data_IF_154770478339
#
_entry.id   IF_154770478339
#
_cell.length_a   1.000
_cell.length_b   1.000
_cell.length_c   1.000
_cell.angle_alpha   90.00
_cell.angle_beta   90.00
_cell.angle_gamma   90.00
#
_symmetry.space_group_name_H-M   'P 1'
#
loop_
_entity.id
_entity.type
_entity.pdbx_description
1 polymer ?
#
# COMPACT_ATOMS: atom_id res chain seq x y z
N UNK A 1 16.46 -20.08 -6.74
CA UNK A 1 14.96 -19.09 -7.02
C UNK A 1 14.60 -17.92 -6.84
N UNK A 2 16.06 -16.93 -6.94
CA UNK A 2 15.92 -15.83 -6.42
C UNK A 2 15.50 -14.47 -6.98
N UNK A 3 15.80 -14.92 -8.27
CA UNK A 3 15.20 -14.14 -9.87
C UNK A 3 13.98 -13.35 -9.86
N UNK A 4 13.25 -14.76 -9.49
CA UNK A 4 11.77 -14.00 -9.60
C UNK A 4 11.30 -13.35 -8.34
N UNK A 5 11.51 -12.96 -7.60
CA UNK A 5 11.37 -12.26 -5.92
C UNK A 5 11.57 -10.84 -6.19
N UNK A 6 12.54 -11.01 -6.14
CA UNK A 6 13.48 -9.94 -7.02
C UNK A 6 13.01 -9.09 -7.82
N UNK A 7 12.39 -9.63 -8.94
CA UNK A 7 11.59 -8.99 -9.85
C UNK A 7 10.44 -7.90 -9.54
N UNK A 8 9.61 -9.15 -8.24
CA UNK A 8 8.24 -8.98 -8.08
C UNK A 8 8.58 -7.84 -6.89
N UNK A 9 9.50 -7.63 -6.15
CA UNK A 9 9.68 -6.53 -5.50
C UNK A 9 10.12 -5.28 -6.09
N UNK A 10 10.71 -5.24 -6.91
CA UNK A 10 11.06 -4.00 -7.94
C UNK A 10 10.24 -3.50 -8.21
N UNK A 11 9.16 -4.39 -9.00
CA UNK A 11 7.93 -4.11 -9.73
C UNK A 11 7.23 -2.93 -8.65
N UNK A 12 6.59 -3.60 -7.38
CA UNK A 12 6.21 -3.08 -5.82
C UNK A 12 6.74 -1.84 -5.82
N UNK A 13 7.67 -1.77 -5.22
CA UNK A 13 8.67 -0.72 -5.19
C UNK A 13 8.41 0.53 -6.57
N UNK A 14 8.22 0.31 -7.43
CA UNK A 14 8.05 1.22 -8.37
C UNK A 14 6.47 1.46 -8.37
N UNK A 15 5.71 0.80 -7.95
CA UNK A 15 3.76 1.16 -8.27
C UNK A 15 4.22 1.87 -6.93
N UNK A 16 4.75 1.47 -5.73
CA UNK A 16 4.27 2.03 -4.52
C UNK A 16 4.20 3.67 -5.03
N UNK A 17 6.00 4.02 -5.40
CA UNK A 17 6.78 5.39 -5.99
C UNK A 17 5.82 6.38 -6.70
N UNK A 18 5.23 5.75 -7.83
CA UNK A 18 3.92 6.14 -8.50
C UNK A 18 3.06 6.51 -7.63
N UNK A 19 2.43 5.58 -6.67
CA UNK A 19 1.12 5.92 -6.18
C UNK A 19 1.64 7.05 -5.00
N UNK A 20 2.44 7.21 -4.49
CA UNK A 20 2.99 8.32 -3.42
C UNK A 20 3.38 9.23 -4.86
N UNK A 21 3.36 9.74 -5.68
CA UNK A 21 4.00 10.40 -5.89
C UNK A 21 2.41 11.10 -6.50
N UNK A 22 1.69 10.52 -6.91
CA UNK A 22 -0.08 11.06 -7.56
C UNK A 22 -0.94 11.49 -6.25
N UNK A 23 -0.52 10.78 -5.23
CA UNK A 23 -0.83 11.25 -3.68
C UNK A 23 -0.20 12.76 -3.16
N UNK A 24 0.98 12.77 -3.15
CA UNK A 24 1.85 14.07 -3.25
C UNK A 24 1.25 15.47 -4.40
N UNK A 25 0.84 14.85 -5.54
CA UNK A 25 0.54 16.09 -6.75
C UNK A 25 -1.03 16.09 -5.83
N UNK A 26 -1.38 15.69 -5.41
CA UNK A 26 -3.07 16.05 -5.10
C UNK A 26 -3.14 16.55 -3.57
N UNK A 27 -1.70 17.13 -2.81
CA UNK A 27 -1.60 17.99 -1.73
C UNK A 27 -1.44 16.81 -0.61
N UNK A 28 -1.48 15.69 -0.61
CA UNK A 28 -0.99 14.95 0.66
C UNK A 28 0.49 14.13 0.59
N UNK A 29 0.59 13.91 2.51
CA UNK A 29 1.57 13.32 2.35
C UNK A 29 1.41 11.85 2.39
N UNK A 30 2.01 10.93 1.60
CA UNK A 30 1.61 9.91 1.67
C UNK A 30 2.63 8.72 2.58
N UNK A 31 1.91 7.73 3.60
CA UNK A 31 3.34 6.66 4.05
C UNK A 31 2.96 5.51 3.36
N UNK A 32 3.38 4.65 2.71
CA UNK A 32 3.61 3.03 2.02
C UNK A 32 4.37 2.35 2.75
N UNK A 33 3.51 1.51 3.09
CA UNK A 33 4.41 0.19 3.59
C UNK A 33 5.15 -0.59 2.75
N UNK A 34 4.87 -0.57 1.76
CA UNK A 34 6.07 -0.94 0.81
C UNK A 34 6.95 -0.65 0.43
N UNK A 35 7.27 0.98 1.11
CA UNK A 35 8.50 1.49 0.42
C UNK A 35 9.00 1.42 1.99
N UNK A 36 8.27 1.44 3.15
CA UNK A 36 8.95 1.20 4.44
C UNK A 36 9.58 0.14 4.86
N UNK A 37 8.82 -1.23 4.41
CA UNK A 37 9.25 -2.25 5.11
C UNK A 37 9.56 -3.66 4.28
N UNK A 38 9.64 -3.12 2.78
CA UNK A 38 9.67 -4.17 1.64
C UNK A 38 11.33 -4.94 1.81
N UNK A 39 12.40 -4.51 2.29
CA UNK A 39 13.25 -4.88 2.59
C UNK A 39 13.72 -5.14 4.03
N UNK A 40 13.16 -5.04 5.15
CA UNK A 40 13.26 -4.73 6.43
C UNK A 40 12.31 -6.31 6.70
N UNK A 41 11.28 -6.88 6.02
CA UNK A 41 10.94 -8.35 6.60
C UNK A 41 10.90 -8.67 6.08
N UNK A 42 11.13 -10.21 6.21
CA UNK A 42 10.77 -11.56 5.18
C UNK A 42 9.43 -11.96 5.06
N UNK A 43 9.05 -12.21 3.91
CA UNK A 43 7.76 -13.00 4.16
C UNK A 43 7.28 -13.89 5.22
N UNK A 44 8.20 -14.35 6.16
CA UNK A 44 7.83 -14.87 7.24
C UNK A 44 6.82 -14.69 8.21
N UNK A 45 7.46 -12.99 8.81
CA UNK A 45 7.04 -11.87 9.28
C UNK A 45 5.71 -11.17 8.92
N UNK A 46 4.88 -11.87 7.84
CA UNK A 46 3.33 -11.12 7.30
C UNK A 46 2.85 -10.88 8.17
N UNK A 47 2.14 -11.62 9.64
CA UNK A 47 1.38 -11.15 11.03
C UNK A 47 1.94 -10.09 11.37
N UNK A 48 3.42 -9.58 11.55
CA UNK A 48 4.34 -8.57 11.85
C UNK A 48 3.83 -7.37 10.85
N UNK A 49 4.07 -7.56 9.26
CA UNK A 49 4.32 -6.67 8.52
C UNK A 49 2.52 -5.66 8.87
N UNK A 50 1.77 -6.86 8.40
CA UNK A 50 -0.10 -6.60 8.53
C UNK A 50 -0.62 -6.11 9.72
N UNK A 51 0.33 -5.89 10.94
CA UNK A 51 -0.05 -5.67 11.91
C UNK A 51 0.60 -4.03 12.56
N UNK A 52 1.46 -4.38 11.56
CA UNK A 52 2.00 -2.53 11.59
C UNK A 52 1.42 -2.09 10.37
N UNK A 53 1.28 -2.40 9.55
CA UNK A 53 0.03 -1.60 8.73
C UNK A 53 -1.22 -1.42 8.94
N UNK A 54 -1.73 -2.19 9.75
CA UNK A 54 -2.85 -1.64 10.52
C UNK A 54 -2.42 -0.61 11.86
N UNK A 55 -1.61 -0.33 12.51
CA UNK A 55 -1.13 0.58 13.35
C UNK A 55 -0.73 1.92 12.76
N UNK A 56 -0.63 1.84 11.18
CA UNK A 56 -0.13 2.87 10.24
C UNK A 56 -1.54 3.51 10.00
N UNK A 57 -2.22 2.45 9.35
CA UNK A 57 -3.84 2.95 9.17
C UNK A 57 -4.55 3.88 10.24
N UNK A 58 -4.10 3.29 11.38
CA UNK A 58 -4.92 3.94 12.57
C UNK A 58 -5.01 5.22 12.87
N UNK A 59 -3.57 5.81 12.34
CA UNK A 59 -2.93 7.75 12.76
C UNK A 59 -3.02 8.32 11.49
N UNK A 60 -3.63 7.45 10.47
CA UNK A 60 -3.60 8.35 9.41
C UNK A 60 -5.26 8.93 8.55
N UNK A 61 -5.59 9.73 8.46
CA UNK A 61 -6.49 10.51 7.86
C UNK A 61 -7.55 10.03 7.01
N UNK A 62 -6.88 9.23 5.72
CA UNK A 62 -7.31 9.18 4.47
C UNK A 62 -6.31 7.36 4.14
N UNK A 63 -7.26 7.02 3.50
CA UNK A 63 -6.72 5.51 2.81
C UNK A 63 -6.36 6.15 1.04
N UNK A 64 -5.45 5.47 1.33
CA UNK A 64 -5.29 5.21 -1.15
C UNK A 64 -4.86 3.81 -1.38
N UNK A 65 -5.98 3.47 -2.31
CA UNK A 65 -5.76 2.63 -2.81
C UNK A 65 -5.31 2.38 -4.39
N UNK A 66 -4.38 2.31 -4.90
CA UNK A 66 -3.41 2.48 -6.63
C UNK A 66 -4.46 1.25 -6.80
N UNK A 67 -4.98 1.03 -7.99
CA UNK A 67 -5.75 0.43 -8.99
C UNK A 67 -4.70 -0.28 -9.41
N UNK A 68 -3.94 -1.52 -9.80
CA UNK A 68 -3.26 -2.05 -10.93
C UNK A 68 -4.11 -3.35 -11.15
N UNK A 69 -3.28 -3.87 -12.31
CA UNK A 69 -4.06 -5.93 -12.80
C UNK A 69 -3.99 -6.49 -11.75
N UNK A 70 -3.17 -6.15 -10.59
CA UNK A 70 -2.78 -7.30 -8.84
C UNK A 70 -3.45 -7.03 -7.92
N UNK A 71 -3.98 -5.59 -7.63
CA UNK A 71 -4.77 -5.05 -6.95
C UNK A 71 -6.00 -6.02 -6.35
N UNK A 72 -6.55 -6.59 -7.30
CA UNK A 72 -8.04 -6.81 -6.87
C UNK A 72 -7.68 -8.78 -6.24
N UNK A 73 -6.13 -8.99 -6.53
CA UNK A 73 -5.88 -10.42 -5.86
C UNK A 73 -4.80 -10.30 -4.84
N UNK A 74 -5.04 -9.58 -4.29
CA UNK A 74 -3.90 -9.23 -2.83
C UNK A 74 -5.38 -9.25 -1.76
N UNK A 75 -4.91 -10.22 -0.79
CA UNK A 75 -5.59 -10.44 0.58
C UNK A 75 -5.29 -9.25 1.28
N UNK A 76 -3.89 -8.77 1.62
CA UNK A 76 -3.38 -7.83 2.13
C UNK A 76 -3.90 -6.41 1.85
N UNK A 77 -4.64 -5.98 0.37
CA UNK A 77 -4.66 -4.90 0.01
C UNK A 77 -6.63 -4.82 0.79
N UNK A 78 -7.34 -6.16 0.82
CA UNK A 78 -8.30 -6.25 0.64
C UNK A 78 -8.60 -6.11 2.41
N UNK A 79 -7.77 -6.82 3.05
CA UNK A 79 -7.89 -6.38 4.55
C UNK A 79 -7.42 -5.35 4.84
N UNK A 80 -6.44 -4.38 4.20
CA UNK A 80 -6.25 -2.85 4.73
C UNK A 80 -7.94 -1.60 4.32
N UNK A 81 -8.40 -2.52 3.32
CA UNK A 81 -9.66 -1.74 2.71
C UNK A 81 -10.90 -1.57 3.73
N UNK A 82 -10.96 -2.97 4.44
CA UNK A 82 -11.51 -3.43 5.13
C UNK A 82 -11.20 -2.49 6.80
N UNK A 83 -10.39 -2.89 6.87
CA UNK A 83 -9.88 -1.53 8.23
C UNK A 83 -10.11 0.00 8.23
N UNK A 84 -10.19 0.31 6.78
CA UNK A 84 -10.02 1.84 6.64
C UNK A 84 -11.40 1.79 6.25
N UNK A 85 -12.47 0.77 6.28
CA UNK A 85 -14.01 1.08 6.50
C UNK A 85 -14.08 1.27 8.02
N UNK A 86 -13.76 0.11 8.67
CA UNK A 86 -13.50 0.03 10.18
C UNK A 86 -13.63 0.86 10.99
N UNK A 87 -12.37 1.73 10.43
CA UNK A 87 -11.80 3.32 11.31
C UNK A 87 -12.31 4.12 10.47
N UNK A 88 -13.73 4.28 9.84
CA UNK A 88 -13.91 5.63 9.41
C UNK A 88 -12.98 6.60 8.77
N UNK A 89 -11.56 5.61 8.12
CA UNK A 89 -10.75 6.49 7.17
C UNK A 89 -11.50 7.12 5.83
N UNK A 90 -11.56 7.84 5.38
CA UNK A 90 -11.79 8.63 3.68
C UNK A 90 -10.93 7.49 3.10
N UNK A 91 -11.32 6.84 2.07
CA UNK A 91 -10.56 6.58 0.44
C UNK A 91 -10.62 7.55 -0.12
N UNK A 92 -9.37 7.93 -0.51
CA UNK A 92 -8.69 8.71 -1.63
C UNK A 92 -9.24 8.40 -3.01
N UNK A 93 -9.85 9.04 -4.04
CA UNK A 93 -9.44 8.56 -5.11
C UNK A 93 -9.50 9.79 -6.20
N UNK A 94 -8.54 9.71 -7.22
CA UNK A 94 -7.86 10.53 -7.98
C UNK A 94 -8.42 10.00 -9.45
N UNK A 95 -8.99 10.81 -9.73
CA UNK A 95 -9.48 10.38 -11.68
C UNK A 95 -8.37 10.80 -12.20
N UNK A 96 -7.89 9.51 -12.96
CA UNK A 96 -6.71 9.51 -14.11
C UNK A 96 -6.96 10.89 -15.55
N UNK A 97 -8.13 11.55 -15.28
CA UNK A 97 -9.11 12.26 -16.36
C UNK A 97 -10.05 13.31 -15.92
N UNK A 98 -9.96 14.11 -16.24
CA UNK A 98 -10.30 15.27 -16.33
C UNK A 98 -10.85 15.69 -18.06
#
# INVERSE_FOLDING_TARGET
>A
MECKDKDRNYYAKQIAQQACAIVRQNGYEPISPVLAWMDIYSELERERVMKNCEELLRVCSYYYRYTCKWSDKSEGMAQEAAWAKEYGLSELRFSLFE
#
